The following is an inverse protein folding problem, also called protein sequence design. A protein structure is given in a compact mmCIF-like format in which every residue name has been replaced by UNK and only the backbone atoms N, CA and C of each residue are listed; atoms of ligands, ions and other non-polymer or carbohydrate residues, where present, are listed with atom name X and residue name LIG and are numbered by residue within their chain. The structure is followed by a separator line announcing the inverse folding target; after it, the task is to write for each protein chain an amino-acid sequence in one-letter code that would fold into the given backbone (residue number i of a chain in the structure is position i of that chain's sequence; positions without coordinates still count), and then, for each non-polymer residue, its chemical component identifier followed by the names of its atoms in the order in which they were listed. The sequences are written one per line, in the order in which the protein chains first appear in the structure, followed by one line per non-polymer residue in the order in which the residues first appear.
data_IF_833637709244
#
_entry.id   IF_833637709244
#
_cell.length_a   1.000
_cell.length_b   1.000
_cell.length_c   1.000
_cell.angle_alpha   90.00
_cell.angle_beta   90.00
_cell.angle_gamma   90.00
#
_symmetry.space_group_name_H-M   'P 1'
#
loop_
_entity.id
_entity.type
_entity.pdbx_description
1 polymer ?
#
# COMPACT_ATOMS: atom_id res chain seq x y z
N UNK A 1 -54.00 -11.52 6.49
CA UNK A 1 -54.26 -10.90 5.32
C UNK A 1 -52.55 -10.35 5.11
N UNK A 2 -52.07 -10.81 4.24
CA UNK A 2 -51.07 -9.83 3.19
C UNK A 2 -51.22 -8.58 2.67
N UNK A 3 -51.30 -7.20 3.37
CA UNK A 3 -50.89 -6.11 2.82
C UNK A 3 -50.10 -5.60 1.96
N UNK A 4 -50.20 -5.85 0.21
CA UNK A 4 -49.22 -5.15 -0.35
C UNK A 4 -48.95 -3.93 -0.76
N UNK A 5 -48.23 -2.99 -0.31
CA UNK A 5 -48.23 -1.57 -0.54
C UNK A 5 -47.28 -0.67 -1.86
N UNK A 6 -47.76 -0.58 -2.86
CA UNK A 6 -46.88 -0.11 -3.89
C UNK A 6 -46.40 1.49 -3.56
N UNK A 7 -44.83 1.58 -3.83
CA UNK A 7 -44.71 2.45 -2.93
C UNK A 7 -43.35 2.90 -4.59
N UNK A 8 -43.79 4.26 -4.98
CA UNK A 8 -43.57 4.87 -6.05
C UNK A 8 -41.92 5.40 -5.75
N UNK A 9 -40.59 4.77 -6.09
CA UNK A 9 -39.20 5.37 -6.23
C UNK A 9 -38.72 6.59 -6.69
N UNK A 10 -38.76 7.57 -5.90
CA UNK A 10 -37.51 8.69 -6.67
C UNK A 10 -36.71 8.34 -7.36
N UNK A 11 -36.36 8.99 -8.70
CA UNK A 11 -35.17 8.78 -9.40
C UNK A 11 -33.65 9.32 -9.10
N UNK A 12 -32.97 7.83 -8.63
CA UNK A 12 -31.83 7.87 -8.17
C UNK A 12 -31.94 7.46 -6.44
N UNK A 13 -32.74 6.89 -6.15
CA UNK A 13 -33.13 6.24 -4.53
C UNK A 13 -33.59 5.36 -5.02
N UNK A 14 -33.07 4.49 -3.71
CA UNK A 14 -33.82 3.35 -3.07
C UNK A 14 -34.61 3.26 -2.13
N UNK A 15 -35.72 1.95 -1.99
CA UNK A 15 -36.54 2.21 -0.85
C UNK A 15 -35.33 1.26 0.11
N UNK A 16 -35.52 1.80 1.75
CA UNK A 16 -34.70 1.24 2.29
C UNK A 16 -36.06 1.25 4.16
N UNK A 17 -36.32 -0.43 4.35
CA UNK A 17 -36.95 -0.08 5.40
C UNK A 17 -36.13 0.00 6.79
N UNK A 18 -35.97 1.33 7.26
CA UNK A 18 -35.49 1.56 8.95
C UNK A 18 -36.83 2.09 9.75
N UNK A 19 -36.47 1.33 11.16
CA UNK A 19 -37.30 2.04 12.03
C UNK A 19 -38.66 2.04 11.82
N UNK A 20 -39.55 0.71 11.51
CA UNK A 20 -40.91 0.70 10.88
C UNK A 20 -41.44 1.47 9.68
N UNK A 21 -40.85 2.28 9.39
CA UNK A 21 -40.78 3.15 8.05
C UNK A 21 -40.10 3.04 6.55
N UNK A 22 -40.60 3.07 5.93
CA UNK A 22 -39.90 3.13 4.49
C UNK A 22 -39.27 4.04 4.53
N UNK A 23 -38.01 4.21 3.92
CA UNK A 23 -37.19 5.47 4.13
C UNK A 23 -36.06 5.73 2.35
N UNK A 24 -36.47 6.38 1.85
CA UNK A 24 -35.07 6.82 0.53
C UNK A 24 -34.06 7.30 0.61
N UNK A 25 -33.13 6.31 0.25
CA UNK A 25 -31.64 6.44 0.52
C UNK A 25 -31.25 7.02 -1.25
N UNK A 26 -30.29 8.02 -1.52
CA UNK A 26 -29.24 8.07 -3.21
C UNK A 26 -29.23 6.80 -3.14
N UNK A 27 -29.10 6.06 -4.22
CA UNK A 27 -28.26 5.49 -4.54
C UNK A 27 -27.00 5.91 -5.12
N UNK A 28 -25.83 5.11 -4.02
CA UNK A 28 -24.94 5.64 -4.89
C UNK A 28 -24.09 5.04 -5.79
N UNK A 29 -23.71 5.92 -6.79
CA UNK A 29 -22.81 4.93 -8.01
C UNK A 29 -21.95 3.77 -7.50
N UNK A 30 -22.33 3.01 -8.08
CA UNK A 30 -21.33 1.41 -8.11
C UNK A 30 -19.14 2.79 -7.92
N UNK A 31 -18.66 2.60 -7.19
CA UNK A 31 -17.79 2.39 -7.39
C UNK A 31 -16.55 2.07 -8.48
N UNK A 32 -16.07 2.88 -9.43
CA UNK A 32 -15.52 2.16 -10.83
C UNK A 32 -14.46 1.39 -10.54
N UNK A 33 -14.62 0.31 -10.77
CA UNK A 33 -13.53 -1.10 -11.22
C UNK A 33 -12.27 -0.18 -10.73
N UNK A 34 -11.94 0.95 -11.58
CA UNK A 34 -10.15 1.20 -10.77
C UNK A 34 -10.66 2.65 -11.20
N UNK A 35 -10.58 3.39 -9.99
CA UNK A 35 -10.47 4.88 -9.67
C UNK A 35 -9.53 5.73 -10.76
N UNK A 36 -9.62 6.58 -11.65
CA UNK A 36 -8.75 7.42 -12.56
C UNK A 36 -7.91 8.54 -11.37
N UNK A 37 -8.70 9.10 -10.51
CA UNK A 37 -8.44 9.67 -9.80
C UNK A 37 -8.18 9.18 -8.34
N UNK A 38 -7.56 10.47 -7.62
CA UNK A 38 -6.89 10.17 -6.13
C UNK A 38 -8.73 10.44 -5.08
N UNK A 39 -9.07 11.80 -5.86
CA UNK A 39 -10.53 11.76 -4.93
C UNK A 39 -11.60 11.12 -5.60
N UNK A 40 -11.79 10.68 -6.63
CA UNK A 40 -13.01 9.62 -6.78
C UNK A 40 -12.38 7.77 -6.45
N UNK A 41 -10.94 7.58 -6.07
CA UNK A 41 -10.67 6.87 -4.71
C UNK A 41 -11.20 7.38 -3.62
N UNK A 42 -11.60 8.24 -2.88
CA UNK A 42 -11.29 8.52 -1.59
C UNK A 42 -13.21 8.98 -1.61
N UNK A 43 -13.58 9.16 -2.33
CA UNK A 43 -15.01 8.89 -2.67
C UNK A 43 -15.92 7.45 -2.50
N UNK A 44 -15.33 6.80 -3.31
CA UNK A 44 -15.69 5.07 -3.42
C UNK A 44 -15.31 4.29 -2.33
N UNK A 45 -14.25 4.36 -2.13
CA UNK A 45 -13.81 3.63 -1.25
C UNK A 45 -13.51 4.25 0.31
N UNK A 46 -14.25 3.94 1.07
CA UNK A 46 -14.27 4.02 1.99
C UNK A 46 -13.01 3.47 3.28
N UNK A 47 -12.50 3.99 4.44
CA UNK A 47 -11.59 3.29 4.60
C UNK A 47 -12.06 2.11 5.64
N UNK A 48 -11.68 1.07 5.57
CA UNK A 48 -12.23 -0.32 6.33
C UNK A 48 -11.94 -0.38 7.56
N UNK A 49 -13.09 -0.83 8.16
CA UNK A 49 -12.89 -1.02 9.61
C UNK A 49 -11.77 -2.46 10.27
N UNK A 50 -10.94 -1.69 10.64
CA UNK A 50 -10.01 -2.23 11.48
C UNK A 50 -8.65 -2.18 10.98
N UNK A 51 -8.49 -0.73 10.01
CA UNK A 51 -7.41 0.22 9.13
C UNK A 51 -6.62 0.71 10.01
N UNK A 52 -5.43 0.54 9.71
CA UNK A 52 -4.31 0.61 11.16
C UNK A 52 -3.58 2.02 10.01
N UNK A 53 -3.28 2.96 10.64
CA UNK A 53 -2.57 4.07 10.72
C UNK A 53 -1.21 4.41 11.30
N UNK A 54 -0.19 5.21 10.74
CA UNK A 54 1.16 5.57 11.03
C UNK A 54 1.08 6.85 11.70
N UNK A 55 1.47 6.80 12.79
CA UNK A 55 1.49 8.20 13.59
C UNK A 55 2.52 8.68 13.01
N UNK A 56 2.54 10.13 13.70
CA UNK A 56 4.67 11.12 13.43
C UNK A 56 5.26 10.28 14.36
N UNK A 57 5.49 9.61 14.73
CA UNK A 57 6.47 8.86 15.68
C UNK A 57 6.89 7.21 14.98
N UNK A 58 6.08 7.20 13.56
CA UNK A 58 6.55 5.67 13.54
C UNK A 58 5.48 4.78 14.10
N UNK A 59 4.72 4.98 15.13
CA UNK A 59 3.99 3.98 15.51
C UNK A 59 2.72 3.58 15.13
N UNK A 60 2.47 2.27 15.08
CA UNK A 60 1.27 1.57 14.59
C UNK A 60 -0.30 2.17 15.61
N UNK A 61 -1.19 2.82 15.12
CA UNK A 61 -2.25 2.68 15.43
C UNK A 61 -3.21 2.05 14.81
N UNK A 62 -3.83 1.47 15.77
CA UNK A 62 -5.35 0.95 15.51
C UNK A 62 -6.18 1.76 15.71
N UNK A 63 -7.22 1.83 14.46
CA UNK A 63 -8.30 2.78 14.56
C UNK A 63 -9.25 1.83 14.75
N UNK A 64 -9.99 2.81 16.25
CA UNK A 64 -11.66 2.26 16.50
C UNK A 64 -12.64 3.51 16.18
N UNK A 65 -11.64 4.64 16.53
CA UNK A 65 -13.39 5.57 15.85
C UNK A 65 -12.22 6.65 14.98
N UNK A 66 -13.58 7.60 14.32
CA UNK A 66 -13.29 8.51 13.29
C UNK A 66 -12.60 9.97 13.66
N UNK A 67 -12.31 10.17 14.96
CA UNK A 67 -11.75 11.22 15.51
C UNK A 67 -10.63 11.24 15.05
N UNK A 68 -9.83 11.01 15.00
CA UNK A 68 -8.02 11.67 14.97
C UNK A 68 -7.27 11.19 14.21
N UNK A 69 -7.49 10.69 12.45
CA UNK A 69 -6.84 10.87 11.31
C UNK A 69 -7.62 12.09 10.61
N UNK A 70 -6.65 12.79 10.25
CA UNK A 70 -6.96 13.86 9.14
C UNK A 70 -7.43 13.03 8.10
N UNK A 71 -8.52 13.59 7.03
CA UNK A 71 -8.94 12.23 6.80
C UNK A 71 -9.15 12.79 4.94
N UNK A 72 -7.80 14.12 5.02
CA UNK A 72 -6.76 14.36 4.09
C UNK A 72 -5.58 13.69 3.58
N UNK A 73 -5.05 13.21 4.57
CA UNK A 73 -3.67 12.58 4.33
C UNK A 73 -3.65 11.06 4.02
N UNK A 74 -4.84 10.46 4.41
CA UNK A 74 -4.86 8.95 4.19
C UNK A 74 -3.55 7.86 4.94
N UNK A 75 -2.94 8.15 5.79
CA UNK A 75 -2.36 7.83 6.26
C UNK A 75 -2.55 6.72 6.67
N UNK A 76 -3.94 5.99 6.72
CA UNK A 76 -4.72 4.96 7.04
C UNK A 76 -4.60 3.73 5.76
N UNK A 77 -3.60 2.59 6.67
CA UNK A 77 -3.57 1.69 5.45
C UNK A 77 -4.59 0.46 5.56
N UNK A 78 -5.19 -0.46 4.82
CA UNK A 78 -6.56 -1.23 5.13
C UNK A 78 -6.31 -2.34 6.35
N UNK A 79 -5.07 -2.43 6.60
CA UNK A 79 -4.74 -3.87 7.78
C UNK A 79 -3.03 -3.55 8.63
N UNK A 80 -3.42 -4.31 9.47
CA UNK A 80 -2.00 -4.00 10.54
C UNK A 80 -0.87 -4.61 9.44
N UNK A 81 -0.84 -5.25 8.46
CA UNK A 81 0.17 -6.24 7.78
C UNK A 81 0.53 -4.71 6.81
N UNK A 82 -0.38 -4.48 6.11
CA UNK A 82 0.18 -3.17 5.21
C UNK A 82 0.64 -2.04 5.88
N UNK A 83 0.10 -1.90 7.10
CA UNK A 83 0.95 -1.11 8.06
C UNK A 83 2.40 -1.50 7.49
N UNK A 84 2.51 -2.75 8.51
CA UNK A 84 3.92 -2.52 9.26
C UNK A 84 4.36 -2.94 7.59
N UNK A 85 4.48 -3.44 6.60
CA UNK A 85 5.06 -3.43 5.09
C UNK A 85 5.62 -1.50 4.89
N UNK A 86 4.62 -0.86 5.09
CA UNK A 86 4.58 0.58 4.67
C UNK A 86 5.67 1.23 5.72
N UNK A 87 5.60 1.12 7.00
CA UNK A 87 6.91 1.39 7.88
C UNK A 87 8.04 0.83 7.37
N UNK A 88 8.34 -0.56 7.30
CA UNK A 88 9.31 -1.25 7.00
C UNK A 88 10.16 -0.60 5.38
N UNK A 89 9.20 -0.18 4.25
CA UNK A 89 9.80 0.56 3.28
C UNK A 89 10.02 2.10 3.63
N UNK A 90 9.58 2.43 4.55
CA UNK A 90 9.75 3.83 4.84
C UNK A 90 11.24 4.21 5.58
N UNK A 91 11.58 2.81 6.57
CA UNK A 91 12.69 2.38 7.42
C UNK A 91 14.12 2.29 6.39
N UNK A 92 13.30 1.10 5.41
CA UNK A 92 14.48 1.08 4.17
C UNK A 92 15.01 2.11 3.15
N UNK A 93 13.73 2.95 2.94
CA UNK A 93 14.56 4.06 2.56
C UNK A 93 15.60 4.84 3.03
N UNK A 94 15.19 4.82 4.09
CA UNK A 94 16.32 6.10 5.36
C UNK A 94 17.56 5.53 5.26
N UNK A 95 17.33 3.72 5.55
CA UNK A 95 18.61 2.76 5.42
C UNK A 95 19.83 2.99 4.45
N UNK A 96 18.38 2.77 2.92
CA UNK A 96 19.44 2.68 1.44
C UNK A 96 19.95 4.08 1.66
N UNK A 97 19.62 5.24 1.79
CA UNK A 97 19.85 6.60 1.10
C UNK A 97 21.68 6.35 2.27
N UNK A 98 21.07 6.35 3.73
CA UNK A 98 22.46 6.18 4.23
C UNK A 98 23.96 5.58 3.63
N UNK A 99 23.51 4.47 3.15
CA UNK A 99 24.95 3.28 2.33
C UNK A 99 24.54 3.65 1.32
N UNK A 100 24.09 4.73 0.58
CA UNK A 100 24.43 5.04 -0.68
C UNK A 100 25.22 6.20 -0.83
N UNK A 101 25.20 7.22 0.13
CA UNK A 101 25.61 8.22 0.63
C UNK A 101 25.39 9.05 -0.64
N UNK A 102 25.99 9.75 -1.06
CA UNK A 102 25.75 11.11 -2.71
C UNK A 102 25.90 10.04 -3.55
N UNK A 103 25.65 8.74 -3.89
CA UNK A 103 25.55 8.09 -4.81
C UNK A 103 24.25 7.89 -5.59
N UNK A 104 23.84 8.70 -6.86
CA UNK A 104 22.54 8.50 -7.20
C UNK A 104 22.90 7.99 -8.53
N UNK A 105 21.18 6.84 -8.65
CA UNK A 105 21.68 5.80 -9.28
C UNK A 105 21.24 6.56 -10.97
N UNK A 106 21.98 6.27 -12.46
CA UNK A 106 21.87 6.79 -13.51
C UNK A 106 20.77 6.09 -14.19
N UNK A 107 20.58 6.64 -14.86
CA UNK A 107 19.36 5.51 -16.27
C UNK A 107 19.79 5.36 -17.26
N UNK A 108 21.17 5.51 -17.10
CA UNK A 108 22.35 4.74 -18.17
C UNK A 108 22.68 3.50 -18.26
N UNK A 109 22.38 2.40 -18.72
CA UNK A 109 22.52 0.81 -18.92
C UNK A 109 23.72 0.57 -19.00
N UNK A 110 25.00 1.45 -19.22
CA UNK A 110 26.21 1.13 -18.97
C UNK A 110 26.67 1.12 -17.36
N UNK A 111 25.82 1.75 -16.39
CA UNK A 111 26.73 1.73 -15.04
C UNK A 111 25.99 0.51 -14.45
N UNK A 112 26.97 -0.07 -13.83
CA UNK A 112 26.60 -1.16 -13.10
C UNK A 112 26.19 -1.18 -11.81
N UNK A 113 25.25 -1.40 -11.30
CA UNK A 113 24.26 -1.11 -10.26
C UNK A 113 23.72 -2.69 -9.58
N UNK A 114 23.60 -3.23 -8.61
CA UNK A 114 23.05 -4.03 -7.87
C UNK A 114 21.81 -4.04 -7.09
N UNK A 115 20.90 -4.63 -7.53
CA UNK A 115 19.42 -4.77 -7.22
C UNK A 115 19.30 -5.49 -5.89
N UNK A 116 18.75 -5.55 -4.85
CA UNK A 116 17.68 -6.38 -4.12
C UNK A 116 16.73 -6.54 -4.30
N UNK A 117 15.95 -8.03 -4.65
CA UNK A 117 14.73 -8.02 -4.78
C UNK A 117 14.87 -10.06 -5.00
N UNK A 118 13.43 -9.79 -5.43
CA UNK A 118 12.83 -11.53 -5.51
C UNK A 118 13.31 -12.12 -6.94
N UNK A 119 14.07 -13.15 -7.47
CA UNK A 119 14.90 -13.67 -8.19
C UNK A 119 14.19 -14.51 -8.73
N UNK A 120 14.41 -14.97 -9.96
CA UNK A 120 14.17 -17.00 -9.96
C UNK A 120 15.74 -17.26 -9.75
N UNK A 121 16.16 -18.51 -9.00
CA UNK A 121 17.15 -18.85 -8.31
C UNK A 121 16.98 -20.16 -9.19
N UNK A 122 18.42 -20.49 -10.51
CA UNK A 122 18.67 -21.72 -11.35
C UNK A 122 18.82 -22.77 -10.27
N UNK A 123 19.48 -22.36 -9.16
CA UNK A 123 19.67 -23.39 -8.41
C UNK A 123 18.94 -24.02 -7.59
N UNK A 124 17.94 -23.89 -7.34
CA UNK A 124 17.09 -23.95 -6.19
C UNK A 124 15.61 -24.13 -7.40
N UNK A 125 14.82 -23.76 -7.88
CA UNK A 125 14.14 -23.86 -8.99
C UNK A 125 12.99 -22.88 -8.52
N UNK A 126 13.37 -21.60 -7.44
CA UNK A 126 12.57 -20.96 -7.07
C UNK A 126 12.68 -19.50 -6.66
N UNK A 127 12.03 -18.90 -6.27
CA UNK A 127 12.09 -16.97 -6.52
C UNK A 127 12.39 -17.11 -5.15
N UNK A 128 13.28 -16.47 -4.95
CA UNK A 128 14.55 -16.12 -3.71
C UNK A 128 14.70 -14.94 -3.39
N UNK A 129 14.42 -14.06 -2.17
CA UNK A 129 15.26 -12.67 -2.23
C UNK A 129 16.49 -13.16 -2.00
N UNK A 130 17.27 -12.25 -2.90
CA UNK A 130 18.72 -12.12 -3.59
C UNK A 130 19.27 -10.29 -3.83
N UNK A 131 20.51 -10.61 -4.13
CA UNK A 131 21.38 -9.54 -4.77
C UNK A 131 21.28 -10.07 -6.53
N UNK A 132 20.70 -9.22 -7.42
CA UNK A 132 21.02 -9.22 -8.91
C UNK A 132 21.45 -8.07 -9.60
N UNK A 133 22.50 -8.03 -10.70
CA UNK A 133 22.93 -7.07 -11.37
C UNK A 133 21.82 -6.51 -12.21
N UNK A 134 21.21 -5.18 -12.00
CA UNK A 134 19.82 -4.35 -12.41
C UNK A 134 20.08 -3.50 -13.42
N UNK A 135 20.24 -3.73 -15.13
CA UNK A 135 19.94 -2.89 -15.80
C UNK A 135 18.59 -1.55 -15.76
N UNK A 136 17.77 -1.70 -14.82
CA UNK A 136 16.41 -1.06 -15.02
C UNK A 136 16.62 -0.03 -13.58
N UNK A 137 16.09 1.06 -13.95
CA UNK A 137 16.61 2.20 -12.63
C UNK A 137 15.41 2.00 -11.60
N UNK A 138 14.06 0.54 -11.74
CA UNK A 138 12.87 1.31 -11.95
C UNK A 138 13.55 0.31 -9.68
N UNK A 139 14.43 -0.91 -9.48
CA UNK A 139 14.28 -1.01 -8.43
C UNK A 139 14.35 -0.33 -7.42
N UNK A 140 13.86 -0.12 -6.39
CA UNK A 140 14.02 0.66 -4.98
C UNK A 140 15.01 0.46 -4.29
N UNK A 141 15.76 -1.13 -3.99
CA UNK A 141 16.75 -1.02 -2.96
C UNK A 141 18.06 -1.30 -4.21
N UNK A 142 18.79 -0.48 -4.80
CA UNK A 142 19.68 -0.67 -5.79
C UNK A 142 21.08 0.34 -5.16
N UNK A 143 22.56 -0.15 -5.27
CA UNK A 143 23.40 0.00 -4.48
C UNK A 143 24.73 0.35 -5.96
N UNK A 144 25.55 0.73 -5.51
CA UNK A 144 26.72 0.97 -6.69
C UNK A 144 27.57 -0.08 -6.40
N UNK A 145 27.21 -0.73 -5.33
CA UNK A 145 28.76 -2.11 -5.51
C UNK A 145 28.13 -3.54 -5.31
N UNK A 146 28.22 -4.18 -5.69
CA UNK A 146 27.65 -5.98 -5.03
C UNK A 146 28.11 -6.48 -3.68
N UNK A 147 28.94 -5.70 -3.12
CA UNK A 147 29.48 -6.21 -1.94
C UNK A 147 28.54 -5.15 -1.04
N UNK A 148 27.90 -3.95 -1.35
CA UNK A 148 27.25 -3.12 -0.24
C UNK A 148 25.97 -3.54 -0.19
N UNK A 149 25.14 -4.18 -1.53
CA UNK A 149 24.02 -5.04 -1.72
C UNK A 149 23.73 -5.83 -1.14
N UNK A 150 24.77 -6.90 -0.82
CA UNK A 150 24.92 -7.94 0.07
C UNK A 150 25.25 -7.70 1.41
N UNK A 151 25.42 -6.64 1.67
CA UNK A 151 26.06 -6.46 2.91
C UNK A 151 24.37 -5.83 3.65
N UNK A 152 23.96 -4.86 2.83
CA UNK A 152 22.53 -4.10 3.13
C UNK A 152 21.39 -5.26 2.83
N UNK A 153 21.22 -6.83 2.16
CA UNK A 153 20.46 -7.57 2.10
C UNK A 153 20.71 -8.37 3.58
N UNK A 154 21.93 -8.78 3.90
CA UNK A 154 22.17 -9.49 5.16
C UNK A 154 21.96 -8.76 6.43
N UNK A 155 22.17 -7.79 6.89
CA UNK A 155 22.08 -6.99 7.76
C UNK A 155 20.28 -6.31 7.93
N UNK A 156 19.87 -6.57 6.78
CA UNK A 156 18.11 -5.92 6.81
C UNK A 156 17.34 -6.52 6.18
N UNK A 157 17.85 -8.22 6.25
CA UNK A 157 16.37 -9.57 5.63
C UNK A 157 15.44 -9.41 6.28
N UNK A 158 15.21 -9.17 7.46
CA UNK A 158 13.86 -9.12 8.38
C UNK A 158 13.04 -7.92 7.82
N UNK A 159 13.81 -7.27 7.81
CA UNK A 159 12.99 -5.57 7.30
C UNK A 159 12.88 -5.72 5.81
N UNK A 160 13.16 -6.38 4.70
CA UNK A 160 13.04 -6.19 3.42
C UNK A 160 11.97 -7.55 3.13
N UNK A 161 11.87 -8.16 3.93
CA UNK A 161 10.85 -9.46 4.06
C UNK A 161 9.74 -8.51 4.41
N UNK A 162 9.51 -8.06 5.46
CA UNK A 162 8.44 -7.34 6.27
C UNK A 162 7.88 -6.24 5.39
N UNK A 163 8.68 -5.28 4.57
CA UNK A 163 8.45 -4.78 3.38
C UNK A 163 7.22 -5.14 2.32
N UNK A 164 7.61 -6.55 1.91
CA UNK A 164 6.97 -7.61 1.00
C UNK A 164 7.40 -7.07 -0.08
N UNK A 165 5.72 -7.22 -1.03
CA UNK A 165 5.55 -7.14 -2.23
C UNK A 165 6.13 -5.22 -2.42
N UNK A 166 6.14 -4.56 -1.51
CA UNK A 166 6.75 -3.10 -1.98
C UNK A 166 7.85 -2.49 -2.47
N UNK A 167 8.66 -3.87 -2.72
CA UNK A 167 10.15 -3.33 -3.49
C UNK A 167 10.65 -4.14 -4.32
#
# INVERSE_FOLDING_TARGET
MKQTIEIEVPDGKKAVWKDGKVVFENIKPNPPRFPKTWEEFCEFYPIPRGSACIDRDSNLLFRWDNRRCDLFDRNVLPSEKAAKSHRALMQLHQLRDCYRGDWIPTLKVSDDRYGIGYFYSNNTGRIELSVGRCCCSSMFLTFPTLKMANEFLTNFRELIEEAGDLI
#
